data_IF_711336131123
#
_entry.id   IF_711336131123
#
_cell.length_a   1.000
_cell.length_b   1.000
_cell.length_c   1.000
_cell.angle_alpha   90.00
_cell.angle_beta   90.00
_cell.angle_gamma   90.00
#
_symmetry.space_group_name_H-M   'P 1'
#
loop_
_entity.id
_entity.type
_entity.pdbx_description
1 polymer ?
#
# COMPACT_ATOMS: atom_id res chain seq x y z
N UNK A 1 6.26 -11.22 2.77
CA UNK A 1 6.20 -11.68 1.59
C UNK A 1 6.74 -13.19 1.72
N UNK A 2 7.75 -13.63 1.83
CA UNK A 2 8.43 -14.97 1.17
C UNK A 2 7.81 -16.05 1.71
N UNK A 3 6.81 -16.12 3.25
CA UNK A 3 6.07 -17.33 3.50
C UNK A 3 4.46 -17.26 2.40
N UNK A 4 4.24 -16.13 1.80
CA UNK A 4 3.24 -16.25 0.32
C UNK A 4 4.14 -17.17 -0.80
N UNK A 5 4.92 -16.72 -1.23
CA UNK A 5 6.02 -17.76 -2.21
C UNK A 5 6.07 -18.81 -1.86
N UNK A 6 6.49 -19.11 -0.98
CA UNK A 6 6.76 -20.21 -0.15
C UNK A 6 5.43 -21.07 -0.10
N UNK A 7 4.37 -20.51 -0.42
CA UNK A 7 2.27 -21.24 -0.49
C UNK A 7 1.59 -21.22 -1.55
N UNK A 8 2.74 -20.61 -2.77
CA UNK A 8 1.83 -20.44 -4.24
C UNK A 8 1.31 -21.36 -5.02
N UNK A 9 2.26 -22.85 -4.32
CA UNK A 9 1.85 -24.25 -5.28
C UNK A 9 0.34 -24.68 -4.55
N UNK A 10 0.20 -24.20 -3.19
CA UNK A 10 -0.73 -24.28 -2.85
C UNK A 10 -1.99 -23.87 -3.29
N UNK A 11 -1.57 -22.39 -3.37
CA UNK A 11 -2.92 -21.29 -3.88
C UNK A 11 -3.14 -21.88 -5.04
N UNK A 12 -2.28 -22.33 -6.13
CA UNK A 12 -2.20 -22.78 -7.66
C UNK A 12 -3.17 -24.07 -7.85
N UNK A 13 -3.25 -24.83 -6.56
CA UNK A 13 -3.41 -25.82 -6.92
C UNK A 13 -5.46 -25.90 -6.29
N UNK A 14 -5.69 -24.80 -5.65
CA UNK A 14 -6.65 -24.27 -5.43
C UNK A 14 -7.56 -24.10 -6.95
N UNK A 15 -6.89 -23.67 -7.63
CA UNK A 15 -7.83 -23.50 -8.97
C UNK A 15 -7.97 -21.63 -9.34
N UNK A 16 -7.37 -20.90 -8.20
CA UNK A 16 -7.43 -19.50 -8.63
C UNK A 16 -6.96 -18.76 -9.22
N UNK A 17 -7.41 -17.93 -10.22
CA UNK A 17 -6.71 -16.69 -11.29
C UNK A 17 -5.84 -16.08 -10.51
N UNK A 18 -6.81 -15.23 -9.35
CA UNK A 18 -6.10 -14.12 -9.04
C UNK A 18 -5.78 -14.09 -7.17
N UNK A 19 -4.99 -13.33 -7.30
CA UNK A 19 -4.59 -13.20 -5.56
C UNK A 19 -4.33 -11.93 -5.58
N UNK A 20 -5.80 -11.54 -4.22
CA UNK A 20 -5.80 -10.05 -3.77
C UNK A 20 -4.80 -9.90 -2.56
N UNK A 21 -3.79 -8.81 -2.70
CA UNK A 21 -3.24 -8.82 -1.37
C UNK A 21 -4.37 -7.66 -0.81
N UNK A 22 -4.24 -7.57 0.59
CA UNK A 22 -4.24 -6.50 1.83
C UNK A 22 -3.35 -5.18 1.44
N UNK A 23 -3.52 -4.04 2.24
CA UNK A 23 -2.42 -2.99 1.79
C UNK A 23 -0.90 -3.20 2.25
N UNK A 24 -0.27 -3.61 1.46
CA UNK A 24 1.03 -3.80 1.23
C UNK A 24 2.10 -2.52 1.55
N UNK A 25 1.53 -1.03 1.98
CA UNK A 25 2.53 -0.09 1.47
C UNK A 25 2.60 0.44 2.42
N UNK A 26 4.10 1.09 2.67
CA UNK A 26 4.96 1.64 3.83
C UNK A 26 3.55 2.22 4.62
N UNK A 27 3.39 1.95 6.02
CA UNK A 27 2.67 2.66 7.22
C UNK A 27 3.28 3.09 8.60
N UNK A 28 2.53 3.97 8.96
CA UNK A 28 3.15 4.58 10.50
C UNK A 28 3.41 3.56 11.35
N UNK A 29 1.84 2.86 11.30
CA UNK A 29 1.60 1.68 12.59
C UNK A 29 1.54 0.27 11.84
N UNK A 30 2.08 -0.30 11.04
CA UNK A 30 2.01 -1.33 10.05
C UNK A 30 2.19 -2.41 11.18
N UNK A 31 1.69 -3.65 12.05
CA UNK A 31 0.32 -4.10 11.50
C UNK A 31 -0.87 -3.24 11.81
N UNK A 32 -0.64 -2.44 12.90
CA UNK A 32 -1.88 -2.28 13.47
C UNK A 32 -2.85 -1.29 12.60
N UNK A 33 -2.39 -0.86 12.23
CA UNK A 33 -2.81 0.39 10.96
C UNK A 33 -2.00 1.03 9.64
N UNK A 34 -2.43 0.23 8.87
CA UNK A 34 -2.21 0.38 7.23
C UNK A 34 -2.95 1.01 6.41
N UNK A 35 -3.91 1.57 6.59
CA UNK A 35 -4.60 3.31 5.87
C UNK A 35 -3.66 4.50 6.00
N UNK A 36 -2.98 4.79 6.74
CA UNK A 36 -2.10 5.46 7.06
C UNK A 36 -1.30 5.75 6.34
N UNK A 37 -1.06 5.21 5.04
CA UNK A 37 0.31 5.12 4.52
C UNK A 37 1.00 6.46 4.20
N UNK A 38 2.23 6.40 4.18
CA UNK A 38 3.69 7.12 4.22
C UNK A 38 4.83 7.17 3.11
N UNK A 39 4.09 5.73 1.67
CA UNK A 39 5.15 5.92 0.59
C UNK A 39 3.99 4.98 0.11
N UNK A 40 3.09 5.31 -0.94
CA UNK A 40 2.62 4.00 -1.96
C UNK A 40 3.53 3.64 -2.73
N UNK A 41 4.91 3.86 -3.13
CA UNK A 41 5.73 2.97 -4.06
C UNK A 41 6.92 1.94 -3.23
N UNK A 42 6.75 1.51 -1.72
CA UNK A 42 7.62 1.15 -1.13
C UNK A 42 6.59 -0.21 -0.50
N UNK A 43 6.98 -1.28 -0.17
CA UNK A 43 6.50 -2.04 0.39
C UNK A 43 6.65 -2.00 2.59
N UNK A 44 6.25 -1.85 2.95
CA UNK A 44 6.17 -2.17 4.47
C UNK A 44 6.76 -3.10 5.03
N UNK A 45 8.15 -2.74 5.82
CA UNK A 45 9.18 -3.25 6.32
C UNK A 45 9.11 -4.48 7.41
N UNK A 46 7.81 -4.66 7.71
CA UNK A 46 7.19 -5.64 8.57
C UNK A 46 6.64 -6.81 7.65
N UNK A 47 6.42 -6.38 6.27
CA UNK A 47 6.24 -7.70 4.80
C UNK A 47 7.47 -8.43 4.22
N UNK A 48 8.69 -7.32 4.37
CA UNK A 48 9.91 -7.53 3.79
C UNK A 48 10.12 -6.42 2.97
N UNK A 49 11.38 -6.47 1.85
CA UNK A 49 11.52 -5.15 0.67
C UNK A 49 10.63 -5.77 -0.40
N UNK A 50 10.66 -4.33 -1.03
CA UNK A 50 10.18 -4.44 -2.61
C UNK A 50 10.40 -5.12 -3.40
N UNK A 51 11.60 -5.78 -3.56
CA UNK A 51 12.27 -7.15 -3.64
C UNK A 51 11.77 -8.01 -3.71
N UNK A 52 11.49 -8.32 -2.60
CA UNK A 52 10.71 -9.54 -1.93
C UNK A 52 9.42 -9.45 -2.98
N UNK A 53 8.49 -7.87 -2.77
CA UNK A 53 7.27 -7.99 -3.72
C UNK A 53 7.26 -8.28 -5.05
N UNK A 54 8.23 -8.04 -5.54
CA UNK A 54 8.80 -8.18 -7.06
C UNK A 54 8.70 -9.79 -7.38
N UNK A 55 9.88 -10.07 -6.65
CA UNK A 55 9.83 -12.06 -6.96
C UNK A 55 8.43 -12.40 -6.81
N UNK A 56 7.53 -12.02 -5.45
CA UNK A 56 6.08 -12.52 -5.82
C UNK A 56 5.34 -12.45 -6.30
N UNK A 57 5.69 -11.18 -7.17
CA UNK A 57 4.51 -10.62 -8.19
C UNK A 57 5.28 -11.69 -9.94
N UNK A 58 6.66 -12.04 -9.73
CA UNK A 58 7.29 -12.81 -11.36
C UNK A 58 6.43 -14.14 -10.36
N UNK A 59 6.76 -14.61 -9.39
CA UNK A 59 6.50 -16.14 -9.25
C UNK A 59 5.27 -16.56 -9.57
N UNK A 60 3.84 -15.62 -8.87
CA UNK A 60 2.42 -15.37 -9.26
C UNK A 60 2.30 -15.58 -11.09
N UNK A 61 2.91 -14.62 -11.63
CA UNK A 61 2.72 -14.66 -13.09
C UNK A 61 3.45 -15.95 -13.71
N UNK A 62 4.34 -16.22 -13.22
CA UNK A 62 4.71 -17.47 -13.63
C UNK A 62 3.88 -18.94 -13.66
N UNK A 63 3.15 -18.96 -12.53
CA UNK A 63 1.55 -19.98 -12.38
C UNK A 63 0.83 -19.34 -13.34
N UNK A 64 0.75 -18.73 -14.00
CA UNK A 64 -0.60 -18.11 -14.88
C UNK A 64 -1.51 -17.03 -14.08
N UNK A 65 -1.21 -16.82 -12.78
CA UNK A 65 -2.25 -16.61 -11.81
C UNK A 65 -2.03 -14.81 -12.17
N UNK A 66 -2.44 -13.66 -11.43
CA UNK A 66 -2.04 -12.53 -11.24
C UNK A 66 -2.78 -11.84 -9.83
N UNK A 67 -1.74 -10.83 -9.62
CA UNK A 67 -2.17 -10.26 -8.25
C UNK A 67 -2.74 -8.91 -8.63
N UNK A 68 -3.64 -8.43 -7.45
CA UNK A 68 -4.16 -7.11 -7.31
C UNK A 68 -3.58 -6.69 -5.86
N UNK A 69 -3.73 -5.38 -5.47
CA UNK A 69 -3.17 -4.28 -4.64
C UNK A 69 -4.31 -3.91 -3.96
N UNK A 70 -4.58 -4.17 -2.71
CA UNK A 70 -5.59 -2.56 -2.26
C UNK A 70 -4.53 -1.64 -1.73
N UNK A 71 -5.00 -0.87 -2.62
CA UNK A 71 -4.90 0.65 -2.28
C UNK A 71 -5.89 1.80 -1.96
N UNK A 72 -6.14 2.51 -0.74
CA UNK A 72 -6.88 3.65 -0.53
C UNK A 72 -5.93 5.16 -0.94
N UNK A 73 -6.47 5.30 -1.66
CA UNK A 73 -6.10 7.31 -2.43
C UNK A 73 -6.60 7.91 -1.68
N UNK A 74 -7.48 7.59 -0.58
CA UNK A 74 -8.59 9.26 -0.32
C UNK A 74 -7.61 9.71 0.63
N UNK A 75 -7.01 8.82 1.55
CA UNK A 75 -6.20 9.59 2.72
C UNK A 75 -4.64 8.65 3.15
N UNK A 76 -3.27 9.98 3.26
CA UNK A 76 -2.31 9.31 3.55
C UNK A 76 -2.10 10.09 5.13
N UNK A 77 -1.37 9.63 5.68
CA UNK A 77 -0.70 10.10 6.79
C UNK A 77 0.31 11.26 6.99
N UNK A 78 0.03 11.93 7.73
CA UNK A 78 0.75 13.40 7.92
C UNK A 78 2.29 13.37 7.69
N UNK A 79 3.14 11.91 7.78
CA UNK A 79 4.41 12.00 7.06
C UNK A 79 4.49 11.68 6.13
N UNK A 80 3.64 11.77 5.24
CA UNK A 80 3.23 11.52 3.30
C UNK A 80 4.37 12.45 3.02
N UNK A 81 5.31 12.61 1.62
CA UNK A 81 5.60 13.68 1.68
C UNK A 81 4.73 14.67 1.07
N UNK A 82 3.60 14.35 0.45
CA UNK A 82 2.39 15.11 -0.13
C UNK A 82 1.62 15.97 1.23
N UNK A 83 1.26 15.21 2.22
CA UNK A 83 1.05 15.77 2.96
C UNK A 83 1.78 17.21 4.19
N UNK A 84 3.36 15.88 4.39
CA UNK A 84 4.44 17.34 4.76
C UNK A 84 4.63 18.78 3.94
N UNK A 85 4.33 18.23 2.47
CA UNK A 85 4.71 19.51 1.62
C UNK A 85 3.68 20.35 1.12
N UNK A 86 2.56 20.43 1.55
CA UNK A 86 1.08 20.78 1.73
C UNK A 86 1.41 21.46 3.47
N UNK A 87 1.20 21.02 4.47
CA UNK A 87 1.90 21.45 6.21
C UNK A 87 2.46 22.92 5.79
N UNK A 88 3.91 22.48 5.42
CA UNK A 88 4.70 23.44 5.20
C UNK A 88 4.15 24.53 4.26
N UNK A 89 3.28 24.71 3.37
CA UNK A 89 2.71 25.61 2.52
C UNK A 89 4.15 25.48 0.97
N UNK A 90 4.81 24.65 0.97
CA UNK A 90 5.41 24.50 -0.05
C UNK A 90 4.92 24.95 -1.60
N UNK A 91 5.63 25.30 -2.46
CA UNK A 91 5.12 25.89 -3.57
C UNK A 91 5.44 24.13 -4.34
N UNK A 92 4.42 23.75 -5.14
CA UNK A 92 4.87 22.58 -6.32
C UNK A 92 3.72 21.94 -6.06
N UNK A 93 3.89 20.70 -7.17
CA UNK A 93 3.05 19.83 -7.44
C UNK A 93 1.80 19.20 -6.54
N UNK A 94 2.36 18.92 -5.09
CA UNK A 94 1.32 18.68 -3.91
C UNK A 94 0.72 20.11 -3.53
N UNK A 95 0.61 21.41 -3.66
CA UNK A 95 0.10 22.14 -2.81
C UNK A 95 -1.53 22.27 -3.03
N UNK A 96 -1.79 21.56 -3.40
CA UNK A 96 -3.23 21.40 -3.68
C UNK A 96 -3.93 20.14 -3.63
N UNK A 97 -2.74 19.10 -2.60
CA UNK A 97 -3.47 17.53 -2.59
C UNK A 97 -4.39 17.67 -1.40
N UNK A 98 -4.57 18.45 -0.35
CA UNK A 98 -5.06 17.76 0.81
C UNK A 98 -5.77 19.40 1.10
N UNK A 99 -7.10 19.72 1.82
CA UNK A 99 -7.70 20.29 2.26
C UNK A 99 -8.22 20.21 3.80
N UNK A 100 -8.63 21.43 4.99
CA UNK A 100 -8.89 21.64 5.88
C UNK A 100 -10.32 20.76 5.82
N UNK A 101 -10.54 19.20 6.39
CA UNK A 101 -11.57 19.34 6.47
C UNK A 101 -12.19 19.92 7.80
N UNK A 102 -12.81 21.03 7.81
CA UNK A 102 -13.75 21.55 8.75
C UNK A 102 -15.13 20.59 9.12
N UNK A 103 -15.15 19.73 10.25
CA UNK A 103 -16.43 19.24 10.45
C UNK A 103 -17.33 20.89 10.99
N UNK A 104 -18.28 20.83 10.21
CA UNK A 104 -19.56 21.72 10.95
C UNK A 104 -20.20 20.73 11.71
N UNK A 105 -20.12 20.59 12.93
CA UNK A 105 -21.11 20.40 13.70
C UNK A 105 -22.62 20.79 13.46
N UNK A 106 -23.22 20.10 12.60
CA UNK A 106 -24.85 20.48 12.58
C UNK A 106 -25.11 20.18 13.98
N UNK A 107 -25.53 21.68 14.18
CA UNK A 107 -26.71 22.11 15.43
C UNK A 107 -28.16 21.62 15.04
#
# INVERSE_FOLDING_TARGET
MKGLIERLDYIQNLSVSIVRLNSIFSALDYPLEYEHVIDFANVDPHLGRLEDFQQLVKEIHNRGMRVVLDMNPTVTSDQHTWAAHWLLHLPGPYHNFYFNATVKEVN
#
